data_IF_718624448384
#
_entry.id   IF_718624448384
#
_cell.length_a   1.000
_cell.length_b   1.000
_cell.length_c   1.000
_cell.angle_alpha   90.00
_cell.angle_beta   90.00
_cell.angle_gamma   90.00
#
_symmetry.space_group_name_H-M   'P 1'
#
loop_
_entity.id
_entity.type
_entity.pdbx_description
1 polymer ?
#
# COMPACT_ATOMS: atom_id res chain seq x y z
N UNK A 1 19.37 5.22 4.16
CA UNK A 1 19.54 6.32 3.90
C UNK A 1 18.31 6.92 2.80
N UNK A 2 17.65 5.97 2.11
CA UNK A 2 16.36 6.80 2.18
C UNK A 2 15.00 6.53 3.15
N UNK A 3 15.43 5.81 4.21
CA UNK A 3 14.52 5.86 5.69
C UNK A 3 14.92 7.41 6.17
N UNK A 4 15.19 8.42 5.95
CA UNK A 4 16.39 9.30 6.01
C UNK A 4 15.15 10.80 5.22
N UNK A 5 14.67 10.07 4.19
CA UNK A 5 13.78 11.08 3.52
C UNK A 5 12.15 11.00 3.62
N UNK A 6 11.63 9.47 4.20
CA UNK A 6 10.29 9.47 4.52
C UNK A 6 10.65 9.50 6.34
N UNK A 7 9.81 10.98 6.29
CA UNK A 7 10.08 11.00 7.79
C UNK A 7 9.00 10.03 8.15
N UNK A 8 9.05 9.11 9.99
CA UNK A 8 8.06 8.61 9.97
C UNK A 8 6.98 9.05 10.43
N UNK A 9 5.37 9.09 10.42
CA UNK A 9 4.75 9.74 10.71
C UNK A 9 4.63 9.99 12.15
N UNK A 10 4.47 11.11 12.41
CA UNK A 10 4.17 12.04 13.87
C UNK A 10 2.58 11.24 14.27
N UNK A 11 2.64 10.01 15.18
CA UNK A 11 1.38 9.36 15.20
C UNK A 11 1.17 9.55 16.53
N UNK A 12 1.82 10.80 17.49
CA UNK A 12 1.47 10.91 19.09
C UNK A 12 -0.09 12.07 18.60
N UNK A 13 0.16 12.73 17.48
CA UNK A 13 -1.86 13.45 17.52
C UNK A 13 -2.71 12.36 16.61
N UNK A 14 -2.43 11.27 16.20
CA UNK A 14 -3.28 10.19 16.30
C UNK A 14 -3.67 8.96 17.14
N UNK A 15 -2.58 9.03 17.54
CA UNK A 15 -2.71 8.48 19.84
C UNK A 15 -4.19 8.48 20.16
N UNK A 16 -3.72 9.95 20.42
CA UNK A 16 -5.07 10.68 21.21
C UNK A 16 -6.60 10.69 20.62
N UNK A 17 -6.14 9.89 19.28
CA UNK A 17 -8.05 9.89 18.51
C UNK A 17 -8.07 8.94 17.62
N UNK A 18 -8.77 7.87 18.80
CA UNK A 18 -8.47 6.72 18.20
C UNK A 18 -9.80 6.61 16.97
N UNK A 19 -10.97 7.26 17.03
CA UNK A 19 -11.79 7.47 15.70
C UNK A 19 -10.81 7.70 14.51
N UNK A 20 -9.84 8.92 14.61
CA UNK A 20 -9.29 9.29 13.14
C UNK A 20 -8.09 8.63 13.11
N UNK A 21 -7.71 7.98 14.12
CA UNK A 21 -6.72 6.59 13.74
C UNK A 21 -7.11 5.26 13.27
N UNK A 22 -8.90 5.12 13.54
CA UNK A 22 -8.92 3.78 12.62
C UNK A 22 -9.06 4.35 11.10
N UNK A 23 -9.52 5.09 10.94
CA UNK A 23 -9.51 5.46 9.52
C UNK A 23 -8.02 5.37 8.71
N UNK A 24 -7.06 6.18 9.32
CA UNK A 24 -6.38 6.34 9.29
C UNK A 24 -5.50 4.72 8.91
N UNK A 25 -5.52 4.33 9.96
CA UNK A 25 -4.69 2.59 9.61
C UNK A 25 -5.64 1.91 8.44
N UNK A 26 -6.84 1.92 8.15
CA UNK A 26 -7.58 1.15 7.11
C UNK A 26 -7.14 2.02 6.11
N UNK A 27 -7.18 2.99 5.59
CA UNK A 27 -6.78 4.05 4.80
C UNK A 27 -5.00 3.32 4.13
N UNK A 28 -4.20 2.84 5.19
CA UNK A 28 -3.01 2.43 5.01
C UNK A 28 -2.36 0.94 4.74
N UNK A 29 -4.09 0.40 4.87
CA UNK A 29 -3.92 -1.34 4.71
C UNK A 29 -3.92 -1.63 2.96
N UNK A 30 -2.53 -2.68 2.98
CA UNK A 30 -3.36 -2.83 1.44
C UNK A 30 -4.08 -4.30 1.17
N UNK A 31 -4.98 -3.54 1.75
CA UNK A 31 -6.86 -4.59 1.48
C UNK A 31 -7.10 -4.13 0.42
N UNK A 32 -8.21 -5.26 -0.21
CA UNK A 32 -8.80 -5.41 -1.43
C UNK A 32 -10.28 -4.04 -0.79
N UNK A 33 -11.05 -3.99 -1.84
CA UNK A 33 -12.29 -2.88 -1.89
C UNK A 33 -13.37 -3.83 -1.22
N UNK A 34 -13.47 -4.98 -1.33
CA UNK A 34 -14.60 -5.45 -0.47
C UNK A 34 -14.75 -5.50 1.21
N UNK A 35 -13.14 -5.65 1.54
CA UNK A 35 -12.24 -5.29 2.64
C UNK A 35 -12.32 -4.24 3.26
N UNK A 36 -11.81 -3.15 2.37
CA UNK A 36 -12.13 -1.58 2.97
C UNK A 36 -13.44 -1.49 2.91
N UNK A 37 -14.33 -1.64 2.54
CA UNK A 37 -16.01 -1.37 2.24
C UNK A 37 -16.14 -2.10 3.71
N UNK A 38 -16.30 -3.32 4.01
CA UNK A 38 -16.24 -3.89 5.33
C UNK A 38 -15.60 -2.89 6.64
N UNK A 39 -14.58 -2.50 6.54
CA UNK A 39 -13.97 -1.65 7.92
C UNK A 39 -14.44 -0.39 7.81
N UNK A 40 -15.02 0.67 6.81
CA UNK A 40 -15.87 1.52 6.54
C UNK A 40 -17.64 1.27 7.39
N UNK A 41 -18.24 0.34 7.15
CA UNK A 41 -19.34 0.32 7.80
C UNK A 41 -18.97 -0.36 9.04
N UNK A 42 -18.16 -0.71 9.50
CA UNK A 42 -18.35 -1.02 10.82
C UNK A 42 -18.88 0.12 12.10
N UNK A 43 -19.48 -0.07 12.76
CA UNK A 43 -20.14 0.87 13.95
C UNK A 43 -19.17 0.17 14.47
N UNK A 44 -18.78 1.70 15.56
CA UNK A 44 -17.41 1.48 16.76
C UNK A 44 -16.11 1.39 16.53
N UNK A 45 -15.88 1.91 16.83
CA UNK A 45 -14.17 2.38 16.90
C UNK A 45 -13.24 1.27 17.29
N UNK A 46 -13.61 0.62 18.50
CA UNK A 46 -12.62 -0.71 18.82
C UNK A 46 -13.05 -1.59 18.31
N UNK A 47 -14.00 -1.76 17.43
CA UNK A 47 -14.45 -3.18 16.54
C UNK A 47 -13.51 -2.73 15.42
N UNK A 48 -13.66 -1.85 14.99
CA UNK A 48 -13.00 -1.18 13.56
C UNK A 48 -10.96 -1.74 13.63
N UNK A 49 -10.96 -1.16 15.23
CA UNK A 49 -9.30 -1.26 15.09
C UNK A 49 -9.00 -2.92 15.75
N UNK A 50 -9.76 -3.68 16.13
CA UNK A 50 -9.74 -4.96 16.18
C UNK A 50 -9.76 -5.86 14.97
N UNK A 51 -10.56 -4.89 13.61
CA UNK A 51 -10.50 -6.24 13.02
C UNK A 51 -9.34 -5.24 11.86
N UNK A 52 -8.53 -4.44 12.18
CA UNK A 52 -7.52 -3.97 11.61
C UNK A 52 -6.24 -4.72 11.96
N UNK A 53 -6.29 -4.54 13.68
CA UNK A 53 -4.98 -5.68 13.71
C UNK A 53 -5.57 -7.32 13.69
N UNK A 54 -6.46 -7.96 13.68
CA UNK A 54 -6.63 -9.27 12.98
C UNK A 54 -6.17 -9.32 11.09
N UNK A 55 -6.65 -8.08 10.48
CA UNK A 55 -5.93 -8.17 8.88
C UNK A 55 -4.57 -8.11 9.32
N UNK A 56 -4.14 -7.13 10.33
CA UNK A 56 -2.75 -7.02 10.20
C UNK A 56 -1.53 -8.17 10.50
N UNK A 57 -2.21 -9.07 11.63
CA UNK A 57 -2.07 -10.29 11.98
C UNK A 57 -1.57 -11.41 11.10
N UNK A 58 -2.93 -11.65 9.94
CA UNK A 58 -2.59 -11.95 9.04
C UNK A 58 -2.50 -11.95 7.37
N UNK A 59 -2.05 -10.87 7.01
CA UNK A 59 -1.45 -10.07 5.97
C UNK A 59 0.25 -10.42 5.94
N UNK A 60 0.26 -11.62 5.23
CA UNK A 60 1.57 -12.05 4.22
C UNK A 60 1.42 -11.71 2.60
N UNK A 61 0.84 -12.30 2.20
CA UNK A 61 0.91 -12.47 0.69
C UNK A 61 -0.27 -11.22 0.21
N UNK A 62 0.52 -11.08 -1.27
CA UNK A 62 -0.06 -9.88 -2.32
C UNK A 62 -0.56 -10.70 -3.30
N UNK A 63 -1.79 -10.82 -3.72
CA UNK A 63 -2.19 -11.69 -4.87
C UNK A 63 -2.56 -10.93 -5.70
N UNK A 64 -2.34 -11.38 -7.00
CA UNK A 64 -3.06 -10.54 -8.05
C UNK A 64 -4.77 -11.50 -8.27
N UNK A 65 -5.79 -10.01 -8.11
CA UNK A 65 -6.96 -10.15 -8.11
C UNK A 65 -7.18 -10.86 -9.44
N UNK A 66 -6.88 -10.87 -10.12
CA UNK A 66 -7.29 -11.89 -11.08
C UNK A 66 -7.51 -13.39 -11.53
N UNK A 67 -5.81 -13.83 -11.23
CA UNK A 67 -5.31 -15.38 -11.57
C UNK A 67 -5.28 -15.62 -10.18
N UNK A 68 -4.65 -14.75 -8.86
CA UNK A 68 -4.72 -15.38 -7.52
C UNK A 68 -2.94 -15.71 -7.78
N UNK A 69 -2.57 -15.84 -8.80
CA UNK A 69 -1.03 -15.88 -8.33
C UNK A 69 -0.09 -14.72 -7.26
N UNK A 70 0.30 -15.33 -6.44
CA UNK A 70 1.37 -14.59 -5.10
C UNK A 70 2.41 -13.27 -6.33
N UNK A 71 2.56 -12.12 -6.02
CA UNK A 71 3.03 -11.24 -6.87
C UNK A 71 3.95 -10.37 -6.08
N UNK A 72 4.10 -10.45 -4.41
CA UNK A 72 4.81 -9.91 -3.21
C UNK A 72 4.76 -10.37 -2.35
N UNK A 73 5.47 -10.01 -1.20
CA UNK A 73 4.72 -10.09 -0.07
C UNK A 73 4.81 -9.20 1.18
N UNK A 74 4.49 -8.96 2.32
CA UNK A 74 4.45 -7.84 3.45
C UNK A 74 5.98 -7.16 3.51
N UNK A 75 6.95 -8.14 3.58
CA UNK A 75 8.08 -7.46 3.81
C UNK A 75 8.70 -6.86 2.34
N UNK A 76 8.27 -7.07 1.39
CA UNK A 76 8.60 -6.46 0.00
C UNK A 76 8.17 -5.10 -0.10
N UNK A 77 7.36 -4.12 0.75
CA UNK A 77 6.55 -3.10 1.43
C UNK A 77 7.20 -2.41 1.59
N UNK A 78 7.45 -1.00 0.77
CA UNK A 78 8.78 0.03 1.42
C UNK A 78 7.66 1.10 1.22
N UNK A 79 7.94 2.01 1.95
CA UNK A 79 7.51 3.45 2.17
C UNK A 79 8.07 4.50 1.38
N UNK A 80 7.48 5.04 0.67
CA UNK A 80 8.14 6.21 -0.80
C UNK A 80 7.19 7.26 -0.38
N UNK A 81 6.49 7.32 1.03
CA UNK A 81 5.42 8.94 0.69
C UNK A 81 5.65 8.99 2.17
N UNK A 82 5.71 10.33 3.05
CA UNK A 82 5.63 11.02 4.32
C UNK A 82 4.06 9.86 4.93
N UNK A 83 2.99 9.93 3.87
CA UNK A 83 1.64 9.24 4.30
C UNK A 83 1.71 7.96 4.35
N UNK A 84 2.74 7.57 4.54
CA UNK A 84 2.66 5.57 4.14
C UNK A 84 2.70 5.16 2.95
N UNK A 85 2.88 3.37 3.01
CA UNK A 85 2.94 3.04 1.50
C UNK A 85 2.17 3.04 0.74
N UNK A 86 0.60 3.40 1.24
CA UNK A 86 -0.74 3.63 0.00
C UNK A 86 -0.97 5.03 0.10
N UNK A 87 -1.20 5.71 -1.50
CA UNK A 87 -1.44 6.58 -1.90
C UNK A 87 -2.62 7.11 -2.72
N UNK A 88 -3.53 8.28 -3.05
CA UNK A 88 -4.26 7.72 -4.45
C UNK A 88 -3.19 9.35 -5.36
N UNK A 89 -3.07 8.39 -6.20
CA UNK A 89 -2.07 9.11 -7.31
C UNK A 89 -2.95 9.36 -8.60
N UNK A 90 -3.08 10.90 -8.94
CA UNK A 90 -3.61 11.25 -10.08
C UNK A 90 -2.42 11.79 -11.21
N UNK A 91 -1.39 11.80 -11.75
CA UNK A 91 -1.52 12.50 -13.06
C UNK A 91 -0.27 11.59 -13.96
N UNK A 92 -0.21 12.06 -15.68
CA UNK A 92 0.26 12.03 -16.29
C UNK A 92 1.72 12.18 -16.51
N UNK A 93 2.43 12.81 -15.42
CA UNK A 93 3.85 13.30 -15.98
C UNK A 93 4.44 12.53 -14.23
N UNK A 94 4.12 11.06 -13.68
CA UNK A 94 4.98 10.66 -12.84
C UNK A 94 4.94 11.08 -11.11
N UNK A 95 4.40 10.43 -10.38
CA UNK A 95 4.03 10.67 -9.17
C UNK A 95 5.94 11.17 -8.13
N UNK A 96 6.81 10.26 -8.61
CA UNK A 96 8.32 10.12 -7.63
C UNK A 96 9.14 11.29 -8.78
N UNK A 97 9.47 12.23 -8.14
CA UNK A 97 10.54 13.12 -8.65
C UNK A 97 11.99 12.20 -8.96
N UNK A 98 12.60 12.35 -9.64
CA UNK A 98 13.68 11.54 -9.95
C UNK A 98 13.87 9.84 -10.73
N UNK A 99 12.50 9.60 -10.55
CA UNK A 99 12.27 8.30 -11.05
C UNK A 99 11.32 8.61 -12.42
N UNK A 100 11.92 7.52 -13.81
CA UNK A 100 11.20 7.17 -14.70
C UNK A 100 10.08 5.90 -14.52
N UNK A 101 8.78 5.61 -15.05
CA UNK A 101 8.00 5.00 -14.80
C UNK A 101 7.75 3.85 -16.27
N UNK A 102 7.56 2.68 -16.21
CA UNK A 102 6.88 1.77 -16.96
C UNK A 102 5.94 0.94 -16.93
N UNK A 103 4.58 0.39 -17.40
CA UNK A 103 3.74 -0.01 -17.01
C UNK A 103 3.97 -1.47 -16.87
N UNK A 104 3.73 -1.96 -15.75
CA UNK A 104 4.03 -3.60 -15.18
C UNK A 104 2.96 -4.31 -15.36
N UNK A 105 3.13 -5.37 -15.66
CA UNK A 105 1.71 -6.72 -15.44
C UNK A 105 1.92 -7.97 -15.04
N UNK A 106 1.29 -8.63 -14.71
CA UNK A 106 1.29 -10.05 -14.05
C UNK A 106 2.12 -10.88 -14.90
N UNK A 107 2.84 -11.51 -14.48
CA UNK A 107 3.67 -12.80 -14.59
C UNK A 107 2.85 -13.90 -15.32
N UNK A 108 1.46 -13.97 -14.61
CA UNK A 108 0.58 -15.13 -15.07
C UNK A 108 -0.16 -14.91 -16.40
N UNK A 109 -1.23 -13.54 -15.63
CA UNK A 109 -1.88 -13.31 -16.56
C UNK A 109 -2.51 -11.83 -17.17
N UNK A 110 -1.01 -11.42 -17.45
CA UNK A 110 -0.88 -10.01 -18.18
C UNK A 110 -1.49 -9.08 -18.05
N UNK A 111 -2.53 -9.03 -16.74
CA UNK A 111 -3.10 -7.95 -16.38
C UNK A 111 -2.51 -7.22 -16.22
N UNK A 112 -2.85 -5.36 -16.01
CA UNK A 112 -2.07 -4.48 -15.48
C UNK A 112 -1.78 -4.40 -14.41
N UNK A 113 -0.71 -4.32 -14.03
CA UNK A 113 -1.19 -4.33 -12.50
C UNK A 113 -0.87 -2.79 -11.44
N UNK A 114 0.10 -2.22 -12.81
CA UNK A 114 0.86 -1.25 -12.41
C UNK A 114 1.66 -0.17 -13.19
N UNK A 115 2.86 -0.04 -12.04
CA UNK A 115 4.25 0.95 -12.67
C UNK A 115 5.79 0.40 -11.71
N UNK A 116 6.61 0.02 -12.58
CA UNK A 116 7.63 -0.34 -12.30
C UNK A 116 8.44 1.05 -12.47
N UNK A 117 9.33 1.70 -11.20
CA UNK A 117 9.81 3.01 -11.18
C UNK A 117 11.27 2.76 -11.33
N UNK A 118 12.06 3.62 -11.80
CA UNK A 118 13.24 3.30 -11.93
C UNK A 118 14.01 4.74 -11.71
N UNK A 119 14.94 4.65 -11.11
CA UNK A 119 16.07 5.72 -10.50
C UNK A 119 16.36 6.50 -11.78
N UNK A 120 16.46 7.32 -11.83
CA UNK A 120 16.98 8.26 -13.32
C UNK A 120 18.61 8.83 -12.45
N UNK A 121 18.93 8.55 -11.63
CA UNK A 121 20.13 9.09 -11.21
C UNK A 121 20.99 7.95 -9.95
N UNK A 122 22.28 7.19 -10.61
CA UNK A 122 22.75 6.73 -9.31
C UNK A 122 22.94 7.10 -8.08
N UNK A 123 22.36 8.35 -7.86
CA UNK A 123 22.25 9.00 -5.99
C UNK A 123 21.00 8.53 -5.72
N UNK A 124 19.96 8.35 -6.52
CA UNK A 124 18.59 8.17 -5.69
C UNK A 124 18.41 6.73 -5.66
N UNK A 125 17.79 6.14 -4.22
CA UNK A 125 17.69 5.02 -3.58
C UNK A 125 15.76 4.89 -3.26
N UNK A 126 15.12 3.79 -3.45
CA UNK A 126 15.63 2.55 -3.99
C UNK A 126 16.17 3.17 -5.18
N UNK A 127 16.66 1.62 -6.32
CA UNK A 127 17.25 1.89 -7.84
C UNK A 127 16.08 1.61 -8.40
N UNK A 128 15.32 1.00 -8.08
CA UNK A 128 13.94 0.53 -8.23
C UNK A 128 12.73 0.32 -7.31
N UNK A 129 11.38 0.56 -7.87
CA UNK A 129 10.28 -0.08 -6.91
C UNK A 129 8.74 -0.33 -7.77
N UNK A 130 7.95 -1.21 -7.68
CA UNK A 130 6.85 -1.21 -7.83
C UNK A 130 5.64 -0.21 -7.02
N UNK A 131 5.25 -0.02 -7.86
CA UNK A 131 3.42 0.47 -7.61
C UNK A 131 2.43 0.01 -7.91
N UNK A 132 1.77 -1.02 -6.99
CA UNK A 132 0.90 -1.47 -7.44
C UNK A 132 -0.48 -1.12 -7.15
N UNK A 133 -1.21 -1.07 -7.95
CA UNK A 133 -2.98 -0.65 -8.33
C UNK A 133 -3.17 -1.28 -7.16
N UNK A 134 -3.90 -0.79 -5.91
CA UNK A 134 -5.12 -1.72 -4.94
C UNK A 134 -6.16 -2.32 -5.99
N UNK A 135 -6.43 -1.72 -6.40
CA UNK A 135 -7.65 -2.56 -7.62
C UNK A 135 -6.86 -3.57 -7.94
N UNK A 136 -6.07 -4.24 -7.97
CA UNK A 136 -5.49 -5.11 -8.80
C UNK A 136 -4.54 -6.10 -7.54
N UNK A 137 -4.92 -5.89 -6.44
CA UNK A 137 -4.41 -6.85 -5.44
C UNK A 137 -5.86 -7.63 -4.78
N UNK A 138 -5.70 -8.96 -4.83
CA UNK A 138 -6.82 -10.07 -3.53
C UNK A 138 -6.34 -9.78 -2.32
N UNK A 139 -7.34 -10.07 -1.45
CA UNK A 139 -6.89 -10.48 -0.16
C UNK A 139 -6.40 -11.51 -0.28
N UNK A 140 -5.61 -11.92 1.20
CA UNK A 140 -4.94 -12.77 1.32
C UNK A 140 -5.75 -13.39 3.30
N UNK A 141 -7.21 -13.68 2.71
CA UNK A 141 -7.78 -14.06 4.10
C UNK A 141 -7.65 -15.59 4.24
N UNK A 142 -6.40 -16.49 4.04
CA UNK A 142 -5.80 -17.72 4.56
C UNK A 142 -5.94 -17.78 5.97
#
# INVERSE_FOLDING_TARGET
MWNKIVKAPNMDGLARKPDLLSFHIANKMPVSESTRQELLEIDGVSYRLRREIELLESFDRVRCKTCQTVIARRSDMLVMSSDGPLGAYVNPHGWFPGYAWTITYCATCETQMGWLFSATSKALKPRSFWGIRSSQVADDMS
#
